data_IF_965503851654
#
_entry.id   IF_965503851654
#
_cell.length_a   1.000
_cell.length_b   1.000
_cell.length_c   1.000
_cell.angle_alpha   90.00
_cell.angle_beta   90.00
_cell.angle_gamma   90.00
#
_symmetry.space_group_name_H-M   'P 1'
#
loop_
_entity.id
_entity.type
_entity.pdbx_description
1 polymer ?
#
# COMPACT_ATOMS: atom_id res chain seq x y z
N UNK A 1 -20.62 15.04 -17.42
CA UNK A 1 -21.29 14.04 -18.05
C UNK A 1 -21.48 13.40 -16.80
N UNK A 2 -22.73 12.39 -16.87
CA UNK A 2 -23.72 12.08 -15.25
C UNK A 2 -22.58 10.57 -14.97
N UNK A 3 -22.14 10.67 -13.86
CA UNK A 3 -21.82 9.78 -13.56
C UNK A 3 -22.68 8.89 -12.95
N UNK A 4 -23.11 7.73 -13.32
CA UNK A 4 -24.20 6.76 -12.94
C UNK A 4 -23.76 5.83 -11.80
N UNK A 5 -23.85 6.17 -10.41
CA UNK A 5 -24.05 5.74 -9.61
C UNK A 5 -25.11 4.95 -9.02
N UNK A 6 -24.25 3.19 -9.01
CA UNK A 6 -25.51 2.22 -9.08
C UNK A 6 -25.37 1.82 -7.76
N UNK A 7 -26.47 2.31 -6.73
CA UNK A 7 -26.41 1.96 -5.24
C UNK A 7 -27.37 0.68 -5.37
N UNK A 8 -26.59 -0.72 -4.91
CA UNK A 8 -27.16 -1.80 -4.58
C UNK A 8 -28.16 -1.65 -3.44
N UNK A 9 -29.29 -2.42 -3.43
CA UNK A 9 -30.05 -2.25 -1.74
C UNK A 9 -29.05 -3.42 -1.26
N UNK A 10 -28.83 -3.75 -0.13
CA UNK A 10 -28.21 -4.73 0.82
C UNK A 10 -28.85 -6.01 0.74
N UNK A 11 -30.21 -6.29 0.33
CA UNK A 11 -31.21 -6.84 0.29
C UNK A 11 -30.83 -7.89 -1.03
N UNK A 12 -30.32 -7.52 -1.88
CA UNK A 12 -30.11 -8.51 -3.08
C UNK A 12 -28.95 -9.16 -3.03
N UNK A 13 -27.95 -8.76 -2.33
CA UNK A 13 -26.94 -9.60 -1.95
C UNK A 13 -27.26 -10.86 -0.67
N UNK A 14 -28.28 -10.42 0.28
CA UNK A 14 -28.89 -11.55 1.20
C UNK A 14 -29.26 -12.88 0.75
N UNK A 15 -30.19 -12.70 -0.59
CA UNK A 15 -30.81 -13.68 -1.13
C UNK A 15 -30.11 -14.74 -1.56
N UNK A 16 -28.85 -15.26 -1.58
CA UNK A 16 -28.01 -15.75 -2.25
C UNK A 16 -27.10 -16.94 -1.52
N UNK A 17 -26.91 -16.70 -0.38
CA UNK A 17 -26.02 -17.15 0.60
C UNK A 17 -26.00 -17.90 2.15
N UNK A 18 -26.55 -19.08 2.38
CA UNK A 18 -26.33 -19.88 3.40
C UNK A 18 -24.69 -19.58 4.63
N UNK A 19 -23.76 -18.92 4.11
CA UNK A 19 -23.16 -18.47 5.01
C UNK A 19 -22.97 -17.34 6.10
N UNK A 20 -23.73 -17.70 7.55
CA UNK A 20 -23.98 -16.29 8.43
C UNK A 20 -22.75 -15.04 8.68
N UNK A 21 -21.42 -15.68 8.64
CA UNK A 21 -20.46 -14.53 8.74
C UNK A 21 -19.38 -14.81 7.77
N UNK A 22 -19.43 -13.42 7.06
CA UNK A 22 -18.20 -13.19 5.81
C UNK A 22 -17.05 -12.02 6.35
N UNK A 23 -15.75 -12.97 6.37
CA UNK A 23 -14.62 -12.02 5.99
C UNK A 23 -13.86 -11.79 4.80
N UNK A 24 -13.59 -10.55 4.79
CA UNK A 24 -12.44 -10.10 3.33
C UNK A 24 -11.70 -9.94 4.17
N UNK A 25 -10.25 -10.48 3.68
CA UNK A 25 -9.12 -10.21 4.14
C UNK A 25 -8.87 -8.62 3.42
N UNK A 26 -7.73 -8.05 3.72
CA UNK A 26 -7.26 -6.96 2.85
C UNK A 26 -5.82 -6.36 3.02
N UNK A 27 -4.87 -7.01 1.86
CA UNK A 27 -3.46 -6.78 1.99
C UNK A 27 -2.92 -5.53 2.77
N UNK A 28 -3.42 -4.28 2.19
CA UNK A 28 -2.79 -3.11 2.79
C UNK A 28 -1.76 -2.95 2.43
N UNK A 29 -0.09 -2.97 2.86
CA UNK A 29 0.97 -2.29 2.62
C UNK A 29 1.64 -3.89 1.90
N UNK A 30 1.12 -4.86 2.39
CA UNK A 30 1.37 -6.24 2.31
C UNK A 30 1.50 -6.51 0.74
N UNK A 31 0.95 -5.86 -0.43
CA UNK A 31 0.87 -6.10 -1.85
C UNK A 31 2.64 -7.13 -2.32
N UNK A 32 2.28 -8.17 -3.47
CA UNK A 32 3.41 -8.09 -4.03
C UNK A 32 4.25 -7.30 -4.38
N UNK A 33 3.24 -6.14 -5.32
CA UNK A 33 3.59 -5.22 -5.86
C UNK A 33 4.84 -4.61 -5.06
N UNK A 34 4.48 -4.00 -3.69
CA UNK A 34 5.30 -3.40 -3.12
C UNK A 34 6.01 -3.69 -2.50
N UNK A 35 6.09 -4.99 -2.00
CA UNK A 35 7.95 -5.68 -2.37
C UNK A 35 8.20 -5.50 -3.21
N UNK A 36 8.13 -5.73 -4.18
CA UNK A 36 8.93 -5.99 -5.85
C UNK A 36 9.63 -4.53 -5.56
N UNK A 37 8.73 -3.46 -5.93
CA UNK A 37 9.63 -1.81 -5.63
C UNK A 37 10.24 -2.12 -4.63
N UNK A 38 10.10 -2.24 -3.42
CA UNK A 38 11.06 -2.12 -1.99
C UNK A 38 12.20 -2.85 -2.41
N UNK A 39 12.33 -4.10 -3.45
CA UNK A 39 13.53 -4.57 -3.52
C UNK A 39 14.48 -3.89 -4.83
N UNK A 40 13.36 -3.49 -5.39
CA UNK A 40 14.35 -2.50 -6.85
C UNK A 40 14.77 -1.27 -6.05
N UNK A 41 14.10 -0.67 -5.40
CA UNK A 41 14.78 1.01 -4.61
C UNK A 41 15.78 0.38 -4.11
N UNK A 42 15.42 -0.81 -3.20
CA UNK A 42 16.75 -1.01 -1.66
C UNK A 42 18.21 -1.68 -2.81
N UNK A 43 18.15 -2.35 -3.79
CA UNK A 43 19.29 -3.04 -4.80
C UNK A 43 19.63 -1.79 -5.64
N UNK A 44 19.02 -0.87 -6.18
CA UNK A 44 19.66 0.31 -6.82
C UNK A 44 20.22 0.93 -6.07
N UNK A 45 19.47 1.83 -4.40
CA UNK A 45 20.04 2.55 -3.88
C UNK A 45 21.57 2.11 -3.21
N UNK A 46 21.72 0.74 -2.74
CA UNK A 46 23.37 0.25 -2.58
C UNK A 46 24.14 0.20 -3.74
N UNK A 47 23.81 0.07 -4.99
CA UNK A 47 24.29 0.02 -6.42
C UNK A 47 24.62 1.44 -6.62
N UNK A 48 23.76 2.57 -5.76
CA UNK A 48 24.64 4.03 -6.28
C UNK A 48 25.23 4.11 -5.37
N UNK A 49 25.51 3.41 -3.72
CA UNK A 49 26.03 3.74 -2.57
C UNK A 49 27.68 2.76 -3.38
N UNK A 50 27.37 2.13 -3.20
CA UNK A 50 28.17 1.40 -3.98
C UNK A 50 29.60 1.91 -5.00
N UNK A 51 29.00 1.95 -6.03
CA UNK A 51 29.82 3.02 -7.05
C UNK A 51 30.30 4.33 -6.18
N UNK A 52 29.45 5.19 -5.99
CA UNK A 52 30.17 6.60 -5.59
C UNK A 52 31.15 5.99 -4.66
N UNK A 53 30.89 5.54 -3.52
CA UNK A 53 32.23 4.82 -2.75
C UNK A 53 33.49 4.37 -3.75
N UNK A 54 33.03 3.27 -4.51
CA UNK A 54 34.16 2.74 -5.48
C UNK A 54 35.13 4.46 -5.90
N UNK A 55 34.20 5.27 -6.52
CA UNK A 55 34.31 6.26 -6.80
C UNK A 55 35.59 7.29 -6.00
N UNK A 56 35.32 7.40 -5.08
CA UNK A 56 35.97 8.00 -3.77
C UNK A 56 37.27 7.40 -3.30
N UNK A 57 36.97 6.23 -3.25
CA UNK A 57 38.33 5.46 -3.10
C UNK A 57 39.40 5.66 -4.03
N UNK A 58 38.64 5.28 -5.63
CA UNK A 58 39.75 5.73 -6.96
C UNK A 58 40.54 7.09 -6.77
N UNK A 59 39.60 8.15 -6.32
CA UNK A 59 40.82 9.31 -5.73
C UNK A 59 41.09 9.67 -5.17
N UNK A 60 40.98 8.58 -3.97
CA UNK A 60 42.11 8.77 -2.94
C UNK A 60 43.61 8.10 -3.18
N UNK A 61 43.32 7.13 -3.59
CA UNK A 61 44.01 6.17 -3.75
C UNK A 61 45.20 6.51 -5.27
N UNK A 62 44.45 7.06 -6.21
CA UNK A 62 45.06 7.12 -7.56
C UNK A 62 45.61 6.14 -8.09
N UNK A 63 44.54 4.63 -7.80
CA UNK A 63 44.71 3.54 -8.17
C UNK A 63 43.34 3.22 -8.36
N UNK A 64 43.08 2.65 -9.44
CA UNK A 64 42.10 2.05 -9.64
C UNK A 64 41.87 0.90 -9.12
N UNK A 65 41.43 1.05 -7.90
CA UNK A 65 41.25 -0.39 -6.84
C UNK A 65 40.32 -1.10 -7.34
N UNK A 66 38.99 -0.56 -8.11
CA UNK A 66 37.93 -1.75 -8.62
C UNK A 66 37.74 -1.20 -9.92
N UNK A 67 37.78 -2.17 -11.54
CA UNK A 67 37.84 -1.45 -12.60
C UNK A 67 35.95 -0.86 -12.43
N UNK A 68 35.38 -1.16 -11.84
CA UNK A 68 33.71 -0.87 -11.86
C UNK A 68 33.32 0.81 -12.04
N UNK A 69 34.53 1.10 -11.70
CA UNK A 69 34.59 3.02 -11.45
C UNK A 69 35.37 3.82 -12.07
N UNK A 70 36.62 3.63 -12.96
CA UNK A 70 37.63 3.72 -13.53
C UNK A 70 37.21 5.14 -14.11
N UNK A 71 36.00 4.85 -14.71
CA UNK A 71 35.63 5.81 -15.69
C UNK A 71 34.72 6.86 -15.16
N UNK A 72 34.07 7.10 -13.81
CA UNK A 72 33.47 7.98 -12.87
C UNK A 72 34.39 9.02 -12.18
N UNK A 73 34.03 10.16 -12.26
CA UNK A 73 34.85 11.26 -11.78
C UNK A 73 33.99 11.38 -10.41
N UNK A 74 34.63 11.33 -9.47
CA UNK A 74 34.40 11.39 -8.09
C UNK A 74 33.22 12.38 -7.67
N UNK A 75 34.44 13.81 -7.77
CA UNK A 75 33.58 15.32 -8.24
C UNK A 75 32.90 15.29 -9.43
N UNK A 76 32.14 15.75 -10.04
CA UNK A 76 30.37 15.88 -9.05
C UNK A 76 29.81 14.35 -8.80
N UNK A 77 29.69 14.06 -9.98
CA UNK A 77 29.08 12.28 -10.73
C UNK A 77 29.07 11.45 -9.23
N UNK A 78 30.39 11.14 -8.77
CA UNK A 78 30.21 10.24 -7.56
C UNK A 78 29.76 10.96 -6.10
N UNK A 79 29.54 12.19 -5.93
CA UNK A 79 29.32 12.68 -4.96
C UNK A 79 27.58 12.06 -4.83
N UNK A 80 27.35 12.96 -5.96
CA UNK A 80 25.57 12.69 -6.56
C UNK A 80 25.09 11.89 -6.48
N UNK A 81 26.15 10.72 -6.79
CA UNK A 81 25.85 9.00 -6.93
C UNK A 81 25.53 9.00 -5.00
N UNK A 82 25.95 9.25 -4.28
CA UNK A 82 26.36 9.00 -2.66
C UNK A 82 25.17 9.21 -2.49
N UNK A 83 24.60 10.80 -3.02
CA UNK A 83 23.71 11.64 -2.05
C UNK A 83 22.19 11.06 -2.53
N UNK A 84 22.05 10.71 -4.10
CA UNK A 84 21.21 9.48 -4.23
C UNK A 84 20.91 8.51 -3.46
N UNK A 85 22.39 7.43 -3.65
CA UNK A 85 21.93 6.51 -2.69
C UNK A 85 21.67 6.12 -1.61
N UNK A 86 21.77 7.29 -1.00
CA UNK A 86 21.61 7.62 0.31
C UNK A 86 20.09 7.82 0.47
N UNK A 87 19.47 9.02 -0.31
CA UNK A 87 18.00 8.83 -0.09
C UNK A 87 17.51 7.90 -0.52
N UNK A 88 17.37 7.23 -1.48
CA UNK A 88 16.84 6.04 -2.03
C UNK A 88 16.96 4.65 -0.76
N UNK A 89 18.29 4.79 0.11
CA UNK A 89 18.56 3.63 1.28
C UNK A 89 17.38 4.21 1.90
N UNK A 90 17.46 5.24 2.51
CA UNK A 90 16.91 6.09 3.87
C UNK A 90 14.73 5.26 3.30
N UNK A 91 14.44 5.70 1.77
CA UNK A 91 13.19 5.56 1.58
C UNK A 91 12.74 3.79 1.12
N UNK A 92 13.76 3.20 0.81
CA UNK A 92 13.65 1.49 0.83
C UNK A 92 13.63 1.18 2.38
N UNK A 93 14.46 1.69 3.37
CA UNK A 93 14.22 0.99 4.71
C UNK A 93 12.90 1.67 4.92
N UNK A 94 12.49 3.12 4.71
CA UNK A 94 11.15 3.38 5.23
C UNK A 94 10.21 2.44 5.00
N UNK A 95 9.97 2.04 3.66
CA UNK A 95 9.07 1.09 2.57
C UNK A 95 9.32 -0.32 3.53
N UNK A 96 10.18 -0.72 3.76
CA UNK A 96 10.41 -2.46 4.32
C UNK A 96 10.43 -2.23 5.67
N UNK A 97 10.13 -1.53 6.47
CA UNK A 97 9.41 -1.11 7.66
C UNK A 97 7.75 -1.01 7.55
N UNK A 98 7.06 0.11 6.71
CA UNK A 98 5.78 -0.08 5.87
C UNK A 98 5.24 -1.13 5.91
N UNK A 99 6.26 -2.38 5.23
CA UNK A 99 5.69 -3.66 4.91
C UNK A 99 6.21 -4.66 6.29
N UNK A 100 7.17 -4.52 6.84
CA UNK A 100 7.08 -5.57 8.09
C UNK A 100 6.08 -5.01 9.05
N UNK A 101 5.68 -3.86 9.64
CA UNK A 101 4.42 -3.80 10.31
C UNK A 101 2.85 -3.95 9.46
N UNK A 102 3.10 -4.46 8.39
CA UNK A 102 1.85 -4.52 7.22
C UNK A 102 0.74 -3.73 7.54
N UNK A 103 1.27 -2.40 7.67
CA UNK A 103 0.40 -0.64 7.13
C UNK A 103 -0.55 -0.88 6.82
N UNK A 104 -1.87 -0.86 7.50
CA UNK A 104 -3.11 -0.58 6.49
C UNK A 104 -3.80 -2.09 6.09
N UNK A 105 -2.76 -3.35 6.73
CA UNK A 105 -3.86 -4.77 6.05
C UNK A 105 -4.88 -5.08 7.02
N UNK A 106 -5.88 -5.78 6.89
CA UNK A 106 -6.74 -6.43 7.87
C UNK A 106 -7.65 -6.89 7.62
N UNK A 107 -9.30 -6.59 7.75
CA UNK A 107 -10.65 -7.16 7.39
C UNK A 107 -11.54 -6.77 7.53
N UNK A 108 -12.37 -6.72 6.81
CA UNK A 108 -13.96 -6.58 6.88
C UNK A 108 -14.40 -7.65 7.67
N UNK A 109 -15.44 -8.02 8.69
CA UNK A 109 -16.06 -8.76 8.88
C UNK A 109 -17.86 -8.69 9.07
N UNK A 110 -18.92 -8.91 8.23
CA UNK A 110 -19.76 -9.14 8.13
C UNK A 110 -20.83 -10.04 9.09
N UNK A 111 -21.18 -10.02 10.12
CA UNK A 111 -21.83 -11.05 11.01
C UNK A 111 -23.23 -10.87 10.82
N UNK A 112 -23.74 -11.83 10.35
CA UNK A 112 -25.56 -11.60 10.11
C UNK A 112 -26.41 -12.38 11.08
N UNK A 113 -25.74 -12.99 12.04
CA UNK A 113 -25.99 -13.85 13.55
C UNK A 113 -26.39 -12.67 14.43
N UNK A 114 -25.04 -12.07 14.58
CA UNK A 114 -24.98 -11.05 15.69
C UNK A 114 -25.45 -9.50 15.24
N UNK A 115 -26.03 -9.62 13.54
CA UNK A 115 -25.87 -8.40 13.65
C UNK A 115 -25.20 -6.83 13.64
N UNK A 116 -23.85 -7.49 13.12
CA UNK A 116 -22.79 -6.18 13.32
C UNK A 116 -22.08 -6.47 12.15
N UNK A 117 -21.53 -5.03 11.41
CA UNK A 117 -20.24 -5.07 10.99
C UNK A 117 -18.93 -4.70 11.32
N UNK A 118 -17.87 -5.44 11.13
CA UNK A 118 -16.56 -5.27 11.79
C UNK A 118 -15.52 -4.65 10.74
N UNK A 119 -14.97 -3.14 10.72
CA UNK A 119 -14.08 -3.16 10.12
C UNK A 119 -12.76 -2.93 11.05
N UNK A 120 -11.51 -4.09 10.70
CA UNK A 120 -10.23 -4.07 11.75
C UNK A 120 -9.19 -3.50 10.23
N UNK A 121 -8.38 -2.62 10.84
CA UNK A 121 -7.05 -2.45 10.19
C UNK A 121 -5.65 -1.78 11.32
N UNK A 122 -4.58 -2.56 10.71
CA UNK A 122 -3.64 -2.10 11.45
C UNK A 122 -2.79 -0.80 11.31
N UNK A 123 -2.81 0.11 11.72
CA UNK A 123 -1.91 0.86 11.83
C UNK A 123 -0.42 1.56 11.91
N UNK A 124 -0.14 2.32 12.12
CA UNK A 124 1.84 2.34 12.70
C UNK A 124 1.97 1.77 14.15
N UNK A 125 3.21 1.91 13.78
CA UNK A 125 3.24 0.46 15.50
C UNK A 125 3.45 1.77 16.47
N UNK A 126 2.27 1.48 17.71
CA UNK A 126 1.89 2.40 19.05
C UNK A 126 1.19 1.67 19.97
N UNK A 127 0.45 2.26 20.75
CA UNK A 127 -0.71 2.55 21.70
C UNK A 127 -1.74 1.74 20.94
N UNK A 128 -1.94 2.79 20.17
CA UNK A 128 -3.49 2.98 19.53
C UNK A 128 -3.40 1.80 17.76
N UNK A 129 -1.92 1.04 17.59
CA UNK A 129 -2.09 0.20 16.37
C UNK A 129 -3.18 -0.62 15.66
N UNK A 130 -4.08 -0.41 16.62
CA UNK A 130 -5.35 -1.62 16.23
C UNK A 130 -6.55 -0.80 16.30
N UNK A 131 -7.05 -0.13 14.73
CA UNK A 131 -8.14 0.60 14.57
C UNK A 131 -9.29 -0.86 13.87
N UNK A 132 -10.20 -0.52 15.23
CA UNK A 132 -11.31 -1.58 15.30
C UNK A 132 -12.94 -0.44 14.92
N UNK A 133 -13.87 -0.58 14.11
CA UNK A 133 -14.98 -0.21 13.82
C UNK A 133 -15.91 -1.14 14.10
N UNK A 134 -16.86 -0.99 14.44
CA UNK A 134 -17.93 -1.98 14.92
C UNK A 134 -18.90 -0.74 14.72
N UNK A 135 -20.33 -0.99 13.16
CA UNK A 135 -21.27 -0.71 13.01
C UNK A 135 -22.81 -2.05 13.10
N UNK A 136 -23.79 -1.33 13.77
CA UNK A 136 -24.87 -1.90 13.36
C UNK A 136 -25.33 -2.07 12.35
N UNK A 137 -26.19 -3.40 11.70
CA UNK A 137 -26.84 -3.02 10.26
C UNK A 137 -27.62 -2.11 10.25
N UNK A 138 -28.39 -1.71 11.68
CA UNK A 138 -29.47 -0.53 10.82
C UNK A 138 -28.46 0.94 10.73
N UNK A 139 -27.95 0.81 10.94
CA UNK A 139 -27.15 2.09 10.55
C UNK A 139 -26.35 1.47 9.09
N UNK A 140 -26.22 0.56 8.64
CA UNK A 140 -25.91 0.41 7.34
C UNK A 140 -26.56 0.78 6.35
N UNK A 141 -26.61 2.07 5.51
CA UNK A 141 -27.68 2.50 4.47
C UNK A 141 -27.31 1.44 3.23
N UNK A 142 -26.11 1.17 2.82
CA UNK A 142 -26.02 0.96 1.73
C UNK A 142 -24.25 0.56 1.18
N UNK A 143 -23.96 -0.08 0.07
CA UNK A 143 -22.71 -0.05 -0.64
C UNK A 143 -23.12 0.62 -1.62
N UNK A 144 -22.04 1.82 -1.51
CA UNK A 144 -21.84 2.40 -3.14
C UNK A 144 -20.53 2.01 -3.94
N UNK A 145 -20.70 1.21 -4.95
CA UNK A 145 -19.86 0.85 -6.32
C UNK A 145 -18.89 2.36 -6.65
N UNK A 146 -17.91 2.84 -6.86
CA UNK A 146 -17.76 3.86 -7.52
C UNK A 146 -16.59 3.10 -8.74
N UNK A 147 -17.28 3.05 -9.92
CA UNK A 147 -16.47 2.59 -10.51
C UNK A 147 -15.67 3.57 -11.18
N UNK A 148 -14.11 3.76 -11.30
CA UNK A 148 -13.32 4.72 -11.84
C UNK A 148 -13.02 4.24 -13.07
N UNK A 149 -13.11 5.02 -13.92
CA UNK A 149 -12.90 4.99 -15.45
C UNK A 149 -11.87 4.39 -15.56
N UNK A 150 -11.77 3.39 -16.51
CA UNK A 150 -10.75 2.65 -16.92
C UNK A 150 -9.53 3.00 -17.55
N UNK A 151 -8.21 2.94 -16.39
CA UNK A 151 -7.10 3.23 -17.02
C UNK A 151 -6.57 2.03 -18.19
N UNK A 152 -5.36 2.13 -18.88
CA UNK A 152 -4.61 1.56 -19.59
C UNK A 152 -4.22 0.01 -18.59
N UNK A 153 -4.56 -0.03 -17.41
CA UNK A 153 -3.67 -0.86 -17.21
C UNK A 153 -5.34 -1.72 -16.39
N UNK A 154 -6.94 -1.43 -16.90
CA UNK A 154 -7.66 -2.32 -16.21
C UNK A 154 -9.01 -1.52 -15.44
N UNK A 155 -10.11 -2.29 -15.06
CA UNK A 155 -11.13 -1.79 -14.20
C UNK A 155 -11.06 -1.62 -13.11
N UNK A 156 -10.77 0.08 -12.30
CA UNK A 156 -10.89 -0.25 -10.91
C UNK A 156 -12.14 -0.02 -9.98
N UNK A 157 -12.58 -1.01 -9.34
CA UNK A 157 -13.76 -0.34 -8.47
C UNK A 157 -13.48 -0.47 -7.19
N UNK A 158 -14.05 0.80 -6.74
CA UNK A 158 -13.87 1.27 -5.98
C UNK A 158 -15.00 1.19 -4.61
N UNK A 159 -15.40 0.10 -3.79
CA UNK A 159 -16.32 -0.36 -2.76
C UNK A 159 -16.59 0.91 -1.40
N UNK A 160 -17.52 1.13 -1.19
CA UNK A 160 -17.70 2.43 0.04
C UNK A 160 -19.15 1.37 0.45
N UNK A 161 -18.94 1.34 2.11
CA UNK A 161 -19.90 1.32 2.83
C UNK A 161 -20.21 2.60 3.50
N UNK A 162 -21.57 2.83 3.15
CA UNK A 162 -22.55 3.80 3.78
C UNK A 162 -23.03 3.87 4.89
N UNK A 163 -22.53 4.70 5.73
CA UNK A 163 -23.14 4.29 7.11
C UNK A 163 -24.14 5.37 7.91
N UNK A 164 -25.65 5.83 8.45
CA UNK A 164 -26.21 6.87 8.89
C UNK A 164 -25.02 7.61 9.48
N UNK A 165 -25.38 8.98 9.04
CA UNK A 165 -24.50 10.33 9.89
C UNK A 165 -22.87 10.00 10.15
N UNK A 166 -22.49 9.08 9.45
CA UNK A 166 -21.19 9.35 9.14
C UNK A 166 -20.51 9.21 7.46
N UNK A 167 -19.23 9.29 7.40
CA UNK A 167 -18.51 9.56 6.22
C UNK A 167 -17.93 8.23 5.66
N UNK A 168 -18.51 8.28 4.10
CA UNK A 168 -18.50 7.13 3.30
C UNK A 168 -17.05 6.08 4.14
N UNK A 169 -17.06 5.12 4.05
CA UNK A 169 -15.47 4.41 4.82
C UNK A 169 -15.32 3.26 3.32
N UNK A 170 -14.49 3.47 3.23
CA UNK A 170 -13.81 2.89 2.29
C UNK A 170 -13.54 1.30 2.38
N UNK A 171 -14.19 0.68 1.55
CA UNK A 171 -13.99 -1.48 2.00
C UNK A 171 -13.17 -2.12 1.52
N UNK A 172 -12.55 -1.81 -0.17
CA UNK A 172 -11.85 -2.35 -0.78
C UNK A 172 -10.41 -1.38 -1.17
N UNK A 173 -9.43 -1.35 -1.06
CA UNK A 173 -8.17 -0.95 -1.27
C UNK A 173 -8.25 -0.23 -2.80
N UNK A 174 -7.40 0.94 -3.74
CA UNK A 174 -6.90 1.39 -4.88
C UNK A 174 -6.74 0.39 -5.54
N UNK A 175 -7.34 -0.36 -6.46
CA UNK A 175 -6.69 -1.66 -7.38
C UNK A 175 -6.66 -2.94 -7.22
N UNK A 176 -7.38 -3.38 -6.25
CA UNK A 176 -8.16 -4.62 -6.08
C UNK A 176 -9.55 -4.77 -6.90
N UNK A 177 -9.57 -5.90 -7.75
CA UNK A 177 -11.30 -6.03 -8.26
C UNK A 177 -12.18 -6.37 -7.48
#
# INVERSE_FOLDING_TARGET
MFRKHKLFPLSYLLMIEKNKIRRYPISGARSLGNFFWTIIIFSGSIGFLFIGFCSYLNYINNKGVLPIAENIQFFPQGLVMIFYGLLGFFLSFYLSLTLFWSLGSGFNEFNKCEGYVRIFRWGFPGEDRRVNFYYSWDDILGIRVQFQQANAFGNQSRIFLQVKGQKEIPLTNIGEP
#
